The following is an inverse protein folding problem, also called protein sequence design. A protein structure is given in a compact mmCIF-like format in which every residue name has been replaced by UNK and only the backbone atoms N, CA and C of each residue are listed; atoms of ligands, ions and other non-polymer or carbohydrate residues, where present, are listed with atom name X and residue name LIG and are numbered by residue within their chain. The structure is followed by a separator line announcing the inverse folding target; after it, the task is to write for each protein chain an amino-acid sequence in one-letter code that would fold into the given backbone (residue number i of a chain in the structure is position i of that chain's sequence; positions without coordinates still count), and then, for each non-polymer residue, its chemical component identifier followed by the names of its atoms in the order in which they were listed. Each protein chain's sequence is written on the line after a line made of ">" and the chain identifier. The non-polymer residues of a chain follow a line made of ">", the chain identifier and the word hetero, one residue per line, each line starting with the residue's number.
data_IF_170230630637
#
_entry.id   IF_170230630637
#
_cell.length_a   1.000
_cell.length_b   1.000
_cell.length_c   1.000
_cell.angle_alpha   90.00
_cell.angle_beta   90.00
_cell.angle_gamma   90.00
#
_symmetry.space_group_name_H-M   'P 1'
#
loop_
_entity.id
_entity.type
_entity.pdbx_description
1 polymer ?
#
# COMPACT_ATOMS: atom_id res chain seq x y z
N UNK A 1 15.06 47.76 -0.36
CA UNK A 1 15.40 46.93 -1.34
C UNK A 1 14.97 45.57 -0.70
N UNK A 2 13.88 44.93 -0.84
CA UNK A 2 13.64 43.70 -0.22
C UNK A 2 14.05 42.71 -1.00
N UNK A 3 14.83 41.85 -0.69
CA UNK A 3 15.37 40.55 -1.29
C UNK A 3 14.45 39.74 -0.97
N UNK A 4 14.15 39.72 -2.30
CA UNK A 4 13.24 38.44 -3.37
C UNK A 4 14.06 37.28 -2.96
N UNK A 5 13.33 36.28 -2.31
CA UNK A 5 13.25 35.22 -2.43
C UNK A 5 13.75 34.40 -3.63
N UNK A 6 14.73 33.44 -3.83
CA UNK A 6 14.98 33.11 -5.51
C UNK A 6 13.74 32.05 -5.97
N UNK A 7 13.29 32.13 -6.86
CA UNK A 7 11.81 31.74 -7.37
C UNK A 7 11.78 30.35 -7.15
N UNK A 8 12.67 29.23 -7.68
CA UNK A 8 12.64 28.08 -6.98
C UNK A 8 12.64 27.47 -5.34
N UNK A 9 12.45 28.63 -4.43
CA UNK A 9 12.10 28.48 -2.97
C UNK A 9 10.78 28.53 -2.53
N UNK A 10 9.97 29.63 -3.15
CA UNK A 10 8.56 29.74 -3.30
C UNK A 10 7.69 28.28 -4.04
N UNK A 11 7.96 28.04 -5.21
CA UNK A 11 7.28 27.15 -5.71
C UNK A 11 7.49 25.54 -5.15
N UNK A 12 9.21 25.42 -4.60
CA UNK A 12 8.91 24.37 -3.61
C UNK A 12 8.26 24.47 -2.01
N UNK A 13 8.33 25.49 -1.44
CA UNK A 13 7.13 25.64 -0.48
C UNK A 13 5.95 25.72 -0.94
N UNK A 14 5.45 25.75 -1.67
CA UNK A 14 3.81 25.67 -2.50
C UNK A 14 3.54 24.53 -2.74
N UNK A 15 4.53 23.93 -3.10
CA UNK A 15 4.34 22.18 -3.63
C UNK A 15 4.41 21.22 -2.49
N UNK A 16 4.93 21.44 -1.26
CA UNK A 16 4.97 21.06 0.15
C UNK A 16 3.37 20.74 0.62
N UNK A 17 3.19 22.47 0.85
CA UNK A 17 1.75 22.84 1.30
C UNK A 17 0.69 21.98 0.27
N UNK A 18 0.65 21.62 -0.77
CA UNK A 18 -0.47 20.86 -0.92
C UNK A 18 -0.27 19.57 -1.06
N UNK A 19 1.02 19.09 -0.80
CA UNK A 19 1.51 17.44 -0.16
C UNK A 19 0.84 17.37 0.78
N UNK A 20 1.01 18.30 1.97
CA UNK A 20 0.27 18.35 3.07
C UNK A 20 -1.62 18.35 3.69
N UNK A 21 -1.76 19.21 2.30
CA UNK A 21 -3.58 19.02 2.33
C UNK A 21 -4.06 17.68 1.80
N UNK A 22 -3.22 17.16 0.87
CA UNK A 22 -3.38 15.93 0.52
C UNK A 22 -3.23 14.94 1.25
N UNK A 23 -2.20 14.95 2.76
CA UNK A 23 -2.31 13.91 3.37
C UNK A 23 -3.13 14.06 4.45
N UNK A 24 -3.44 15.44 4.78
CA UNK A 24 -4.39 16.16 5.89
C UNK A 24 -6.43 15.57 5.58
N UNK A 25 -6.04 15.39 4.19
CA UNK A 25 -7.80 14.51 3.94
C UNK A 25 -7.69 13.67 4.07
N UNK A 26 -6.40 12.71 3.44
CA UNK A 26 -6.26 11.26 3.62
C UNK A 26 -6.74 10.87 5.12
N UNK A 27 -5.88 11.76 5.85
CA UNK A 27 -5.61 11.45 7.34
C UNK A 27 -7.33 11.21 7.72
N UNK A 28 -7.81 12.31 7.66
CA UNK A 28 -9.84 12.70 7.85
C UNK A 28 -10.31 11.82 7.26
N UNK A 29 -10.19 10.90 5.86
CA UNK A 29 -11.17 10.05 5.22
C UNK A 29 -11.88 10.74 4.00
N UNK A 30 -11.25 11.89 3.80
CA UNK A 30 -12.49 12.97 3.11
C UNK A 30 -11.19 12.53 1.37
N UNK A 31 -11.47 11.32 1.09
CA UNK A 31 -10.94 10.52 -0.21
C UNK A 31 -11.39 11.20 -1.47
N UNK A 32 -12.39 11.92 -1.81
CA UNK A 32 -12.49 12.75 -2.90
C UNK A 32 -11.77 13.76 -3.01
N UNK A 33 -11.94 14.32 -1.98
CA UNK A 33 -11.07 15.85 -1.78
C UNK A 33 -9.58 15.17 -2.07
N UNK A 34 -8.82 14.41 -1.61
CA UNK A 34 -7.28 14.20 -1.93
C UNK A 34 -7.53 13.67 -3.12
N UNK A 35 -8.07 12.43 -3.62
CA UNK A 35 -8.04 11.78 -5.18
C UNK A 35 -8.02 13.17 -6.12
N UNK A 36 -9.10 13.96 -6.36
CA UNK A 36 -9.52 15.26 -7.32
C UNK A 36 -7.80 16.48 -6.68
N UNK A 37 -7.45 16.32 -5.60
CA UNK A 37 -6.42 17.17 -5.75
C UNK A 37 -5.30 16.98 -5.91
N UNK A 38 -4.76 15.39 -5.42
CA UNK A 38 -3.65 14.87 -5.78
C UNK A 38 -3.87 14.44 -7.53
N UNK A 39 -4.59 14.45 -8.36
CA UNK A 39 -4.88 13.98 -9.50
C UNK A 39 -4.41 15.21 -10.45
N UNK A 40 -4.95 16.34 -10.12
CA UNK A 40 -4.33 17.74 -10.72
C UNK A 40 -3.21 18.64 -10.19
N UNK A 41 -2.40 18.40 -9.03
CA UNK A 41 -1.28 18.09 -8.48
C UNK A 41 -0.17 17.20 -9.79
N UNK A 42 -0.68 15.54 -9.88
CA UNK A 42 -0.05 15.23 -10.69
C UNK A 42 0.13 15.44 -11.78
N UNK A 43 -0.58 16.08 -12.61
CA UNK A 43 -0.68 16.30 -13.66
C UNK A 43 -0.26 17.48 -14.23
N UNK A 44 -0.13 18.52 -13.19
CA UNK A 44 0.60 19.60 -13.36
C UNK A 44 2.43 19.71 -12.79
N UNK A 45 2.64 18.75 -11.81
CA UNK A 45 4.55 18.53 -11.46
C UNK A 45 5.06 17.12 -11.98
N UNK A 46 4.12 16.19 -12.51
CA UNK A 46 4.45 15.04 -13.15
C UNK A 46 5.89 14.41 -12.75
N UNK A 47 5.93 14.22 -11.31
CA UNK A 47 6.56 13.76 -10.87
C UNK A 47 6.76 12.00 -9.99
N UNK A 48 7.70 11.56 -9.79
CA UNK A 48 7.22 10.32 -9.44
C UNK A 48 6.59 9.91 -7.98
N UNK A 49 7.23 11.01 -7.23
CA UNK A 49 6.62 11.32 -5.63
C UNK A 49 5.14 11.81 -5.33
N UNK A 50 4.45 12.78 -6.78
CA UNK A 50 3.00 12.86 -7.10
C UNK A 50 2.17 12.04 -7.59
N UNK A 51 3.11 11.40 -8.67
CA UNK A 51 2.66 9.85 -8.76
C UNK A 51 2.39 8.94 -8.00
N UNK A 52 3.33 8.81 -6.69
CA UNK A 52 2.85 7.80 -5.74
C UNK A 52 1.96 8.39 -5.12
N UNK A 53 1.51 9.76 -4.54
CA UNK A 53 0.96 10.18 -3.88
C UNK A 53 -0.46 10.24 -4.50
N UNK A 54 -1.10 10.33 -5.65
CA UNK A 54 -1.87 10.12 -6.29
C UNK A 54 -2.32 8.49 -6.39
N UNK A 55 -1.75 7.45 -6.48
CA UNK A 55 -1.53 6.47 -6.63
C UNK A 55 -1.85 5.88 -5.40
N UNK A 56 -1.72 6.39 -3.90
CA UNK A 56 -1.56 6.36 -2.72
C UNK A 56 -2.96 6.61 -2.27
N UNK A 57 -3.66 7.91 -2.81
CA UNK A 57 -5.41 8.66 -2.64
C UNK A 57 -5.96 7.57 -3.19
N UNK A 58 -5.90 7.03 -4.19
CA UNK A 58 -6.51 6.21 -5.24
C UNK A 58 -6.50 4.41 -4.39
N UNK A 59 -5.99 4.23 -4.15
CA UNK A 59 -5.39 2.71 -2.78
C UNK A 59 -6.25 2.77 -1.85
N UNK A 60 -6.17 4.08 -1.22
CA UNK A 60 -6.40 4.63 0.19
C UNK A 60 -7.95 4.35 0.04
N UNK A 61 -8.73 4.89 -1.19
CA UNK A 61 -9.99 4.92 -1.18
C UNK A 61 -10.60 3.28 -1.77
N UNK A 62 -9.94 2.29 -1.52
CA UNK A 62 -10.22 0.92 -2.42
C UNK A 62 -10.56 1.19 -3.69
N UNK A 63 -10.05 1.89 -4.70
CA UNK A 63 -10.19 2.14 -6.15
C UNK A 63 -9.08 1.44 -6.99
N UNK A 64 -8.91 0.07 -6.21
CA UNK A 64 -7.52 -0.21 -6.89
C UNK A 64 -7.33 -0.97 -7.84
N UNK A 65 -8.52 -1.05 -8.66
CA UNK A 65 -8.04 -0.75 -9.98
C UNK A 65 -7.71 -0.01 -10.78
N UNK A 66 -8.18 1.27 -10.40
CA UNK A 66 -7.71 2.63 -11.18
C UNK A 66 -6.36 2.81 -10.75
N UNK A 67 -5.74 2.30 -9.39
CA UNK A 67 -4.45 2.90 -9.20
C UNK A 67 -3.16 1.56 -9.32
N UNK A 68 -3.80 0.25 -10.05
CA UNK A 68 -3.74 -0.54 -11.12
C UNK A 68 -2.91 0.05 -12.29
N UNK A 69 -4.07 0.86 -13.06
CA UNK A 69 -3.48 0.91 -14.40
C UNK A 69 -3.38 2.25 -14.56
N UNK A 70 -3.25 3.49 -13.49
CA UNK A 70 -2.58 4.48 -13.41
C UNK A 70 -0.64 3.90 -13.39
N UNK A 71 -0.76 3.05 -12.37
CA UNK A 71 1.00 2.77 -12.35
C UNK A 71 1.81 1.84 -13.38
N UNK A 72 0.83 0.62 -13.81
CA UNK A 72 0.75 0.12 -15.20
C UNK A 72 1.20 0.78 -16.01
N UNK A 73 1.15 1.99 -16.75
CA UNK A 73 0.67 2.31 -17.53
C UNK A 73 2.45 3.35 -17.26
N UNK A 74 3.62 3.28 -16.42
CA UNK A 74 4.02 3.99 -15.98
C UNK A 74 5.57 3.08 -15.57
N UNK A 75 6.94 3.24 -16.04
CA UNK A 75 8.01 2.79 -15.56
C UNK A 75 7.87 2.79 -14.22
N UNK A 76 7.76 1.78 -13.35
CA UNK A 76 7.77 1.63 -11.50
C UNK A 76 9.29 2.48 -11.12
N UNK A 77 9.58 3.38 -11.23
CA UNK A 77 10.61 4.06 -10.76
C UNK A 77 11.45 4.17 -9.27
N UNK A 78 10.48 4.35 -8.20
CA UNK A 78 10.86 3.89 -6.88
C UNK A 78 10.67 2.62 -6.22
N UNK A 79 11.11 1.95 -5.22
CA UNK A 79 10.73 1.27 -4.15
C UNK A 79 9.39 1.64 -4.06
N UNK A 80 8.74 2.60 -3.36
CA UNK A 80 7.85 2.49 -2.98
C UNK A 80 6.16 2.62 -3.95
N UNK A 81 6.90 2.97 -4.95
CA UNK A 81 5.83 2.85 -6.26
C UNK A 81 5.77 1.17 -6.86
N UNK A 82 6.77 0.82 -6.94
CA UNK A 82 6.92 -0.94 -7.02
C UNK A 82 6.18 -1.63 -6.10
N UNK A 83 5.99 -1.17 -4.62
CA UNK A 83 5.52 -1.94 -3.79
C UNK A 83 4.04 -1.65 -3.81
N UNK A 84 3.36 0.15 -3.86
CA UNK A 84 2.21 -0.04 -3.99
C UNK A 84 1.66 -0.29 -5.36
N UNK A 85 2.20 -0.47 -6.56
CA UNK A 85 1.47 -1.28 -8.13
C UNK A 85 1.75 -3.30 -7.48
N UNK A 86 2.63 -3.47 -6.85
CA UNK A 86 2.20 -5.16 -6.47
C UNK A 86 1.31 -5.23 -5.31
N UNK A 87 1.04 -4.50 -4.85
CA UNK A 87 0.08 -4.52 -3.23
C UNK A 87 -1.19 -4.37 -3.62
N UNK A 88 -1.40 -4.02 -4.97
CA UNK A 88 -2.59 -3.02 -5.73
C UNK A 88 -3.01 -5.04 -6.56
N UNK A 89 -1.96 -5.10 -7.50
CA UNK A 89 -2.00 -6.34 -7.93
C UNK A 89 -2.26 -7.97 -6.85
N UNK A 90 -2.31 -7.77 -5.96
CA UNK A 90 -2.53 -8.83 -4.65
C UNK A 90 -3.31 -8.50 -4.40
N UNK A 91 -3.97 -7.69 -4.34
CA UNK A 91 -5.69 -7.07 -3.71
C UNK A 91 -6.36 -7.59 -5.11
N UNK A 92 -5.79 -7.62 -6.55
CA UNK A 92 -6.41 -7.89 -7.40
C UNK A 92 -6.65 -8.98 -7.85
N UNK A 93 -5.96 -10.01 -7.46
CA UNK A 93 -5.92 -11.78 -7.23
C UNK A 93 -4.54 -11.96 -8.22
N UNK A 94 -3.73 -10.78 -8.84
CA UNK A 94 -2.93 -11.03 -10.06
C UNK A 94 -1.39 -11.17 -9.55
N UNK A 95 -1.35 -12.59 -8.66
CA UNK A 95 -0.41 -12.87 -7.93
C UNK A 95 0.71 -13.22 -8.84
N UNK A 96 1.09 -12.91 -9.79
CA UNK A 96 2.08 -13.05 -11.13
C UNK A 96 2.74 -11.59 -11.72
N UNK A 97 1.73 -11.06 -11.70
CA UNK A 97 2.22 -9.53 -11.41
C UNK A 97 2.57 -8.68 -10.33
N UNK A 98 2.03 -9.31 -9.15
CA UNK A 98 2.85 -9.06 -8.31
C UNK A 98 3.70 -9.34 -7.59
N UNK A 99 4.19 -10.30 -7.80
CA UNK A 99 5.76 -11.26 -7.83
C UNK A 99 6.48 -10.91 -8.57
N UNK A 100 6.38 -10.39 -9.81
CA UNK A 100 7.13 -9.89 -11.13
C UNK A 100 7.87 -8.49 -10.50
N UNK A 101 6.35 -7.88 -10.01
CA UNK A 101 7.17 -6.03 -9.50
C UNK A 101 7.81 -6.21 -8.12
N UNK A 102 8.13 -7.29 -6.85
CA UNK A 102 8.86 -7.53 -6.28
C UNK A 102 10.29 -8.57 -6.18
N UNK A 103 10.35 -9.56 -6.92
CA UNK A 103 11.28 -10.17 -7.32
C UNK A 103 12.56 -9.51 -7.88
N UNK A 104 13.65 -10.19 -7.81
CA UNK A 104 14.68 -10.68 -8.89
C UNK A 104 14.48 -10.93 -9.81
N UNK A 105 14.72 -11.40 -11.42
CA UNK A 105 13.93 -11.65 -11.99
C UNK A 105 14.95 -13.06 -12.09
N UNK A 106 13.77 -14.08 -12.63
CA UNK A 106 14.75 -15.55 -11.89
C UNK A 106 15.06 -15.95 -11.21
N UNK A 107 14.87 -15.41 -9.87
CA UNK A 107 14.98 -15.82 -8.19
C UNK A 107 13.64 -15.52 -7.56
N UNK A 108 13.59 -16.01 -7.26
CA UNK A 108 12.35 -16.71 -5.55
C UNK A 108 12.96 -15.60 -4.50
N UNK A 109 13.14 -14.42 -4.59
CA UNK A 109 13.71 -13.45 -3.67
C UNK A 109 13.73 -12.10 -4.24
N UNK A 110 13.42 -11.07 -3.13
CA UNK A 110 13.15 -9.46 -3.07
C UNK A 110 14.20 -9.23 -3.87
N UNK A 111 13.86 -8.26 -4.88
CA UNK A 111 14.52 -7.28 -5.58
C UNK A 111 15.82 -6.31 -4.76
N UNK A 112 16.49 -6.05 -4.84
CA UNK A 112 17.97 -5.24 -4.30
C UNK A 112 17.49 -4.04 -4.00
N UNK A 113 16.43 -3.41 -5.09
CA UNK A 113 15.73 -1.66 -4.79
C UNK A 113 15.20 -1.63 -3.93
N UNK A 114 14.84 -2.58 -3.21
CA UNK A 114 13.90 -2.55 -1.53
C UNK A 114 14.71 -2.59 -0.91
N UNK A 115 16.00 -2.65 -0.42
CA UNK A 115 17.11 -3.24 0.11
C UNK A 115 17.42 -1.76 0.92
N UNK A 116 17.24 -1.65 2.29
CA UNK A 116 17.67 -0.77 3.24
C UNK A 116 16.45 0.36 2.93
N UNK A 117 15.38 0.13 2.14
CA UNK A 117 14.27 0.94 2.23
C UNK A 117 13.29 0.94 3.42
N UNK A 118 12.34 2.05 3.40
CA UNK A 118 11.48 2.02 3.80
C UNK A 118 10.07 1.44 4.23
N UNK A 119 10.08 0.73 3.18
CA UNK A 119 9.11 -0.69 2.44
C UNK A 119 9.77 -2.02 2.15
N UNK A 120 10.84 -2.24 2.53
CA UNK A 120 11.83 -3.34 2.25
C UNK A 120 11.00 -4.53 3.29
N UNK A 121 10.43 -4.12 4.64
CA UNK A 121 9.95 -5.16 5.24
C UNK A 121 8.70 -5.80 4.51
N UNK A 122 7.86 -4.55 4.47
CA UNK A 122 6.76 -4.86 3.88
C UNK A 122 6.72 -5.55 2.64
N UNK A 123 7.73 -5.36 1.89
CA UNK A 123 7.85 -5.98 0.48
C UNK A 123 7.49 -7.53 0.53
N UNK A 124 9.13 -7.97 1.17
CA UNK A 124 9.07 -9.34 1.71
C UNK A 124 7.98 -9.49 2.61
N UNK A 125 7.32 -9.00 3.42
CA UNK A 125 5.82 -9.39 4.01
C UNK A 125 4.90 -9.43 2.76
N UNK A 126 4.63 -8.83 1.46
CA UNK A 126 4.34 -9.13 0.03
C UNK A 126 3.99 -10.18 -0.40
N UNK A 127 5.69 -10.30 -0.63
CA UNK A 127 6.25 -11.32 -1.54
C UNK A 127 6.07 -12.54 -0.59
N UNK A 128 6.14 -12.87 0.62
CA UNK A 128 6.12 -13.83 1.31
C UNK A 128 4.09 -14.80 1.24
N UNK A 129 4.04 -13.10 0.90
CA UNK A 129 2.03 -13.95 0.94
C UNK A 129 1.54 -14.37 -0.45
N UNK A 130 2.22 -13.08 -1.36
CA UNK A 130 2.02 -13.68 -2.56
C UNK A 130 2.68 -15.52 -2.86
N UNK A 131 3.83 -15.84 -2.44
CA UNK A 131 4.27 -17.51 -2.34
C UNK A 131 3.50 -18.56 -1.27
N UNK A 132 2.47 -17.81 -0.78
CA UNK A 132 1.69 -18.89 -0.23
C UNK A 132 0.55 -18.60 -1.46
N UNK A 133 0.15 -17.92 -2.29
CA UNK A 133 -1.24 -17.70 -2.81
C UNK A 133 -0.44 -18.89 -4.33
N UNK A 134 0.28 -18.95 -4.74
CA UNK A 134 0.98 -19.38 -5.49
C UNK A 134 1.36 -20.96 -5.19
N UNK A 135 1.43 -20.94 -4.02
CA UNK A 135 1.51 -22.45 -3.62
C UNK A 135 3.28 -22.77 -3.54
N UNK A 136 3.87 -22.02 -2.90
CA UNK A 136 5.20 -22.38 -2.44
C UNK A 136 5.51 -22.07 -1.13
N UNK A 137 5.53 -22.95 -0.02
CA UNK A 137 5.19 -22.78 1.41
C UNK A 137 6.48 -22.38 1.89
N UNK A 138 7.47 -22.90 1.60
CA UNK A 138 9.25 -23.06 2.07
C UNK A 138 9.72 -21.90 1.34
N UNK A 139 9.50 -20.90 -0.18
CA UNK A 139 9.79 -19.62 -0.64
C UNK A 139 8.99 -18.63 0.53
N UNK A 140 8.02 -18.54 0.97
CA UNK A 140 7.21 -17.95 1.40
C UNK A 140 7.59 -17.81 2.80
N UNK A 141 7.96 -19.04 3.44
CA UNK A 141 8.83 -19.68 4.73
C UNK A 141 9.84 -18.27 5.01
N UNK A 142 10.65 -18.43 3.75
CA UNK A 142 12.02 -17.64 4.26
C UNK A 142 12.11 -16.19 3.93
N UNK A 143 11.11 -15.44 3.19
CA UNK A 143 10.62 -14.15 2.85
C UNK A 143 10.09 -13.57 4.29
N UNK A 144 9.06 -14.75 4.71
CA UNK A 144 8.54 -14.23 5.87
C UNK A 144 9.09 -13.74 7.01
N UNK A 145 10.65 -14.77 7.24
CA UNK A 145 11.40 -14.68 7.93
C UNK A 145 12.30 -13.43 8.04
N UNK A 146 12.84 -13.02 6.35
CA UNK A 146 13.23 -11.86 6.28
C UNK A 146 12.72 -10.61 6.72
N UNK A 147 11.13 -10.33 6.58
CA UNK A 147 10.17 -9.62 6.89
C UNK A 147 10.52 -9.73 8.24
N UNK A 148 10.42 -10.51 9.22
CA UNK A 148 10.74 -10.36 10.80
C UNK A 148 11.99 -9.81 11.09
N UNK A 149 12.93 -10.28 10.37
CA UNK A 149 14.40 -9.41 10.83
C UNK A 149 14.73 -7.88 10.56
N UNK A 150 13.55 -7.67 9.15
CA UNK A 150 14.45 -6.22 8.94
C UNK A 150 12.53 -5.44 10.08
N UNK A 151 11.67 -6.29 10.68
CA UNK A 151 10.77 -5.26 10.91
C UNK A 151 10.06 -6.39 12.10
N UNK A 152 10.69 -6.50 13.22
CA UNK A 152 9.99 -7.43 14.63
C UNK A 152 8.31 -7.07 15.07
N UNK A 153 7.66 -6.29 14.33
CA UNK A 153 6.42 -5.49 14.26
C UNK A 153 5.56 -6.41 13.50
N UNK A 154 6.05 -6.60 12.41
CA UNK A 154 5.71 -7.21 11.09
C UNK A 154 4.27 -8.58 11.91
N UNK A 155 3.18 -8.25 12.48
CA UNK A 155 2.18 -9.25 12.68
C UNK A 155 1.64 -10.24 11.71
N UNK A 156 1.37 -9.37 10.49
CA UNK A 156 1.49 -9.93 9.15
C UNK A 156 2.45 -11.42 9.02
N UNK A 157 3.59 -10.89 9.09
CA UNK A 157 4.74 -11.99 8.32
C UNK A 157 4.48 -12.92 9.81
N UNK A 158 4.75 -12.47 10.98
CA UNK A 158 4.23 -13.92 12.00
C UNK A 158 2.93 -14.68 11.65
N UNK A 159 2.09 -14.22 11.43
CA UNK A 159 0.58 -14.88 11.31
C UNK A 159 0.88 -15.51 10.02
N UNK A 160 1.80 -15.33 8.48
CA UNK A 160 2.15 -15.82 7.69
C UNK A 160 2.87 -17.33 8.04
N UNK A 161 4.08 -16.98 8.70
CA UNK A 161 4.88 -18.46 9.26
C UNK A 161 4.00 -19.02 9.92
N UNK A 162 3.40 -18.70 10.87
CA UNK A 162 2.10 -19.67 11.85
C UNK A 162 1.43 -20.23 11.32
N UNK A 163 0.66 -19.99 10.75
CA UNK A 163 -0.30 -20.69 9.15
C UNK A 163 0.76 -21.89 8.58
N UNK A 164 1.96 -21.38 8.14
CA UNK A 164 2.94 -22.36 7.45
C UNK A 164 3.41 -23.42 8.46
N UNK A 165 3.16 -23.18 10.03
CA UNK A 165 3.87 -24.13 10.62
C UNK A 165 5.13 -23.56 11.09
N UNK A 166 5.74 -22.68 10.99
CA UNK A 166 7.23 -22.95 11.10
C UNK A 166 7.48 -21.57 11.95
N UNK A 167 6.36 -20.72 12.15
CA UNK A 167 6.19 -19.10 13.15
C UNK A 167 6.46 -20.03 14.59
N UNK A 168 7.36 -19.08 15.53
CA UNK A 168 7.23 -19.02 16.69
C UNK A 168 6.26 -17.78 17.47
N UNK A 169 5.56 -17.70 18.11
CA UNK A 169 4.92 -16.53 18.72
C UNK A 169 5.65 -16.14 20.03
N UNK A 170 6.58 -17.14 20.76
CA UNK A 170 6.78 -16.87 22.26
C UNK A 170 8.16 -16.25 21.65
N UNK A 171 9.01 -16.44 20.88
CA UNK A 171 10.11 -15.96 20.42
C UNK A 171 10.07 -13.84 19.99
N UNK A 172 8.85 -13.89 19.20
CA UNK A 172 8.70 -12.39 18.57
C UNK A 172 7.97 -11.71 19.44
N UNK A 173 6.96 -12.73 20.82
CA UNK A 173 6.12 -11.52 22.01
C UNK A 173 7.32 -11.32 22.97
N UNK A 174 8.44 -11.88 23.07
CA UNK A 174 9.68 -11.51 23.81
C UNK A 174 11.02 -10.22 22.77
N UNK A 175 10.76 -10.29 22.10
CA UNK A 175 11.22 -9.05 21.16
C UNK A 175 10.52 -7.85 21.17
N UNK A 176 9.16 -8.18 20.81
CA UNK A 176 8.31 -6.76 20.85
C UNK A 176 8.51 -6.05 22.31
N UNK A 177 8.14 -7.27 23.27
CA UNK A 177 7.90 -6.73 24.48
C UNK A 177 9.43 -5.68 25.14
N UNK A 178 10.59 -6.58 24.40
CA UNK A 178 11.91 -5.88 24.76
C UNK A 178 11.57 -3.82 24.31
N UNK A 179 11.60 -3.87 22.80
CA UNK A 179 11.18 -2.94 22.15
C UNK A 179 10.61 -1.60 22.95
N UNK A 180 9.26 -2.87 23.22
CA UNK A 180 8.46 -1.63 24.09
C UNK A 180 8.62 -0.87 25.25
N UNK A 181 9.32 -2.33 26.20
CA UNK A 181 10.40 -1.71 27.22
C UNK A 181 10.95 -0.37 27.25
N UNK A 182 11.69 -0.59 26.05
CA UNK A 182 13.31 0.59 25.95
C UNK A 182 12.04 1.59 25.44
N UNK A 183 11.24 1.63 24.55
CA UNK A 183 10.69 2.64 24.31
C UNK A 183 9.79 3.61 25.10
N UNK A 184 9.41 3.10 25.93
CA UNK A 184 8.35 3.37 27.63
C UNK A 184 9.56 3.76 28.35
N UNK A 185 11.30 3.73 28.36
CA UNK A 185 12.34 3.98 29.36
C UNK A 185 12.65 5.17 28.86
N UNK A 186 12.87 5.46 27.53
CA UNK A 186 13.19 6.71 26.75
C UNK A 186 11.97 8.24 27.09
N UNK A 187 10.65 7.45 27.48
CA UNK A 187 9.61 8.55 27.35
C UNK A 187 9.34 9.12 29.31
N UNK A 188 10.17 8.39 30.14
CA UNK A 188 10.33 8.41 31.47
C UNK A 188 11.08 9.91 31.53
N UNK A 189 10.30 10.66 31.72
CA UNK A 189 10.69 12.29 32.19
C UNK A 189 11.88 11.89 33.41
N UNK A 190 12.44 12.62 32.69
CA UNK A 190 14.05 13.15 33.60
C UNK A 190 13.52 13.71 34.53
N UNK A 191 12.99 13.17 35.75
CA UNK A 191 13.33 14.02 37.17
C UNK A 191 14.60 14.53 37.72
N UNK A 192 14.66 15.85 37.06
CA UNK A 192 15.76 16.68 37.64
C UNK A 192 16.02 16.81 39.48
N UNK A 193 17.20 16.32 39.17
CA UNK A 193 17.91 16.14 40.77
C UNK A 193 18.08 17.76 41.36
N UNK A 194 17.10 18.21 41.87
CA UNK A 194 17.88 19.74 42.76
C UNK A 194 19.20 19.36 43.34
N UNK A 195 20.43 19.37 42.89
CA UNK A 195 21.50 19.49 43.66
C UNK A 195 21.84 20.90 44.65
N UNK A 196 21.66 21.24 46.02
CA UNK A 196 21.13 21.69 46.57
C UNK A 196 22.80 21.98 46.89
N UNK A 197 23.56 23.47 46.36
CA UNK A 197 25.24 23.60 47.12
C UNK A 197 24.37 24.94 47.88
N UNK A 198 24.93 24.65 48.97
CA UNK A 198 24.75 25.60 49.82
C UNK A 198 25.93 26.51 50.14
N UNK A 199 26.30 28.04 49.83
CA UNK A 199 26.84 29.24 49.95
C UNK A 199 26.29 30.34 50.48
N UNK A 200 26.64 30.59 51.62
CA UNK A 200 26.78 31.88 52.49
C UNK A 200 27.81 32.83 51.60
N UNK A 201 27.63 34.23 51.92
CA UNK A 201 27.21 35.24 52.78
C UNK A 201 27.30 36.60 52.34
N UNK A 202 26.51 37.05 53.03
CA UNK A 202 26.42 38.78 53.06
C UNK A 202 26.93 39.77 51.62
N UNK A 203 25.41 40.21 51.55
CA UNK A 203 25.40 42.00 51.87
C UNK A 203 24.36 43.02 52.05
N UNK A 204 24.50 44.32 52.30
CA UNK A 204 22.95 44.80 52.90
C UNK A 204 22.46 45.66 51.52
N UNK A 205 20.85 46.10 52.19
CA UNK A 205 20.70 47.32 51.92
C UNK A 205 20.68 48.23 50.66
N UNK A 206 19.20 48.26 49.62
CA UNK A 206 18.18 48.84 49.28
C UNK A 206 18.59 50.44 48.97
N UNK A 207 17.96 50.67 48.01
CA UNK A 207 17.32 51.58 47.44
C UNK A 207 17.40 52.76 45.93
N UNK A 208 16.06 52.83 45.51
CA UNK A 208 15.95 53.86 44.30
C UNK A 208 16.84 54.06 43.21
N UNK A 209 16.60 54.50 42.16
CA UNK A 209 15.28 54.72 41.64
C UNK A 209 15.23 55.85 40.20
N UNK A 210 14.84 55.10 38.71
CA UNK A 210 14.53 55.70 37.96
C UNK A 210 14.06 55.32 36.45
N UNK A 211 13.28 55.79 36.16
CA UNK A 211 12.53 55.54 34.95
C UNK A 211 13.19 55.50 33.65
N UNK A 212 12.59 54.37 32.28
CA UNK A 212 12.05 54.83 31.06
C UNK A 212 12.20 53.80 30.32
N UNK A 213 10.57 53.28 30.25
CA UNK A 213 9.97 53.07 28.68
C UNK A 213 9.66 53.73 28.34
N UNK A 214 9.82 53.59 26.44
CA UNK A 214 9.14 52.69 26.38
C UNK A 214 8.92 51.65 24.60
N UNK A 215 8.44 50.58 24.89
CA UNK A 215 7.80 50.23 23.21
C UNK A 215 8.61 49.59 22.30
N UNK A 216 7.68 48.06 21.87
CA UNK A 216 7.75 47.43 20.66
C UNK A 216 9.43 46.88 20.13
N UNK A 217 9.29 45.93 19.25
CA UNK A 217 7.73 44.42 18.84
C UNK A 217 8.29 43.37 19.42
N UNK A 218 7.08 42.89 19.56
CA UNK A 218 7.37 40.82 19.71
C UNK A 218 6.73 40.65 18.34
N UNK A 219 8.22 39.96 18.22
CA UNK A 219 7.91 38.82 16.89
C UNK A 219 7.49 37.52 17.79
N UNK A 220 6.24 36.85 17.14
CA UNK A 220 5.38 36.10 17.42
C UNK A 220 5.77 34.60 16.55
N UNK A 221 6.97 33.77 16.32
CA UNK A 221 6.64 32.42 15.77
C UNK A 221 5.45 31.97 16.22
N UNK A 222 4.55 31.47 15.39
CA UNK A 222 3.50 30.90 14.93
C UNK A 222 4.02 29.65 15.04
N UNK A 223 4.33 28.42 16.38
CA UNK A 223 4.51 27.30 15.83
C UNK A 223 3.33 26.40 16.02
N UNK A 224 2.73 25.93 15.00
CA UNK A 224 1.52 25.53 14.78
C UNK A 224 1.86 24.16 14.96
N UNK A 225 1.64 23.19 16.13
CA UNK A 225 1.51 22.19 16.72
C UNK A 225 0.20 21.70 16.89
N UNK A 226 -0.34 20.67 15.40
CA UNK A 226 -1.59 20.04 15.65
C UNK A 226 -2.01 19.36 16.37
N UNK A 227 -1.63 18.92 18.25
CA UNK A 227 -1.83 18.22 18.99
C UNK A 227 -3.16 17.99 19.22
N UNK A 228 -4.20 17.40 19.01
CA UNK A 228 -5.65 17.80 19.87
C UNK A 228 -5.62 17.30 21.04
N UNK A 229 -6.48 18.21 21.99
CA UNK A 229 -6.10 18.60 23.01
C UNK A 229 -6.70 16.99 24.52
N UNK A 230 -5.75 16.68 25.01
CA UNK A 230 -5.79 15.72 25.73
C UNK A 230 -7.15 15.45 26.87
N UNK A 231 -8.56 15.19 26.65
CA UNK A 231 -9.55 15.14 27.50
C UNK A 231 -9.45 14.63 29.10
N UNK A 232 -9.38 15.17 29.33
CA UNK A 232 -9.62 15.15 31.23
C UNK A 232 -10.51 14.08 31.27
N UNK A 233 -10.20 13.12 32.70
CA UNK A 233 -11.48 11.88 33.20
C UNK A 233 -12.33 12.50 33.69
N UNK A 234 -13.20 12.53 33.61
CA UNK A 234 -14.62 12.71 34.47
C UNK A 234 -15.15 11.31 34.70
N UNK A 235 -15.86 10.75 35.60
CA UNK A 235 -16.41 9.55 35.99
C UNK A 235 -17.66 9.44 36.02
N UNK A 236 -18.62 9.02 35.57
CA UNK A 236 -20.18 9.05 35.44
C UNK A 236 -20.25 7.21 35.43
N UNK A 237 -21.46 7.13 36.17
CA UNK A 237 -21.81 5.48 35.93
C UNK A 237 -23.01 4.86 35.30
N UNK A 238 -22.72 3.83 34.92
CA UNK A 238 -23.26 2.72 34.45
C UNK A 238 -24.96 3.03 34.12
N UNK A 239 -25.16 2.56 33.10
CA UNK A 239 -26.17 1.53 32.91
C UNK A 239 -26.48 0.47 31.71
N UNK A 240 -27.05 -0.63 31.90
CA UNK A 240 -26.89 -1.74 31.08
C UNK A 240 -28.48 -2.06 30.73
N UNK A 241 -28.19 -3.13 29.55
CA UNK A 241 -29.41 -3.26 28.64
C UNK A 241 -30.04 -2.94 27.10
N UNK A 242 -29.62 -3.83 26.33
CA UNK A 242 -30.45 -5.24 26.19
C UNK A 242 -29.69 -5.46 24.21
N UNK A 243 -29.57 -6.78 23.97
CA UNK A 243 -29.99 -8.00 22.97
C UNK A 243 -30.30 -7.08 21.83
N UNK A 244 -29.33 -7.83 20.73
CA UNK A 244 -30.27 -8.65 19.09
C UNK A 244 -29.00 -9.40 19.04
N UNK A 245 -29.21 -10.36 19.11
CA UNK A 245 -28.54 -11.21 17.87
C UNK A 245 -29.05 -11.41 16.72
N UNK A 246 -28.95 -12.73 15.65
CA UNK A 246 -29.47 -13.46 14.87
C UNK A 246 -28.99 -12.83 13.45
N UNK A 247 -28.25 -13.65 12.46
CA UNK A 247 -28.14 -14.02 11.28
C UNK A 247 -27.77 -13.67 10.33
N UNK A 248 -26.55 -14.32 9.78
CA UNK A 248 -26.11 -14.09 8.26
C UNK A 248 -27.12 -15.05 7.36
N UNK A 249 -27.25 -14.64 6.64
CA UNK A 249 -28.39 -15.12 5.31
C UNK A 249 -27.19 -15.87 4.83
N UNK A 250 -27.49 -16.71 3.95
CA UNK A 250 -27.29 -17.30 2.71
C UNK A 250 -28.08 -18.35 2.09
N UNK A 251 -27.89 -19.00 0.99
CA UNK A 251 -28.73 -19.39 -0.20
C UNK A 251 -29.62 -18.40 -0.93
N UNK A 252 -29.74 -18.85 -1.88
CA UNK A 252 -29.49 -19.91 -2.64
C UNK A 252 -30.26 -19.31 -4.48
N UNK A 253 -29.69 -20.52 -5.75
CA UNK A 253 -29.89 -20.25 -6.85
C UNK A 253 -31.66 -20.49 -6.98
N UNK A 254 -32.13 -20.25 -8.28
CA UNK A 254 -33.52 -20.75 -8.50
C UNK A 254 -34.12 -20.06 -9.89
N UNK A 255 -33.62 -20.97 -10.92
CA UNK A 255 -34.35 -20.84 -12.38
C UNK A 255 -35.70 -20.46 -12.42
N UNK A 256 -36.33 -19.84 -12.90
CA UNK A 256 -37.60 -20.36 -13.99
C UNK A 256 -37.90 -19.08 -14.80
N UNK A 257 -38.33 -19.40 -15.65
CA UNK A 257 -38.81 -18.68 -16.85
C UNK A 257 -40.06 -17.65 -17.25
N UNK A 258 -39.49 -17.22 -18.32
CA UNK A 258 -40.79 -16.95 -19.27
C UNK A 258 -41.41 -15.28 -19.06
N UNK A 259 -41.06 -14.50 -20.51
CA UNK A 259 -42.34 -13.55 -20.96
C UNK A 259 -43.31 -12.78 -20.32
N UNK A 260 -43.76 -11.07 -20.96
CA UNK A 260 -43.74 -11.13 -22.58
C UNK A 260 -43.32 -8.68 -22.09
N UNK A 261 -43.66 -8.52 -23.08
CA UNK A 261 -42.99 -8.22 -24.10
C UNK A 261 -43.48 -6.51 -24.74
N UNK A 262 -42.40 -6.35 -25.67
CA UNK A 262 -43.27 -4.61 -26.57
C UNK A 262 -42.25 -3.60 -25.80
N UNK A 263 -42.20 -2.45 -26.51
CA UNK A 263 -42.10 -2.30 -28.12
C UNK A 263 -40.96 -1.99 -29.16
N UNK A 264 -41.22 -1.46 -30.31
CA UNK A 264 -40.10 -1.27 -31.22
C UNK A 264 -40.44 -0.15 -31.53
N UNK A 265 -39.64 0.75 -31.97
CA UNK A 265 -39.41 1.81 -32.93
C UNK A 265 -38.47 1.23 -34.16
N UNK A 266 -39.26 1.41 -35.45
CA UNK A 266 -38.74 0.86 -36.57
C UNK A 266 -38.98 2.07 -37.71
N UNK A 267 -37.69 2.16 -38.22
CA UNK A 267 -37.53 3.06 -39.68
C UNK A 267 -36.97 2.27 -40.68
N UNK A 268 -37.36 1.73 -41.81
CA UNK A 268 -37.18 1.03 -42.97
C UNK A 268 -36.29 1.95 -43.78
N UNK A 269 -35.31 1.32 -44.71
CA UNK A 269 -34.98 1.43 -46.06
C UNK A 269 -33.86 1.05 -46.78
N UNK A 270 -33.49 -0.10 -47.80
CA UNK A 270 -33.89 -0.08 -49.10
C UNK A 270 -33.01 0.32 -49.74
N UNK A 271 -32.33 -0.12 -51.09
CA UNK A 271 -32.55 -1.81 -51.07
C UNK A 271 -31.24 -1.61 -52.34
N UNK A 272 -30.68 -2.96 -53.01
CA UNK A 272 -30.14 -3.45 -53.41
C UNK A 272 -29.79 -2.44 -54.91
N UNK A 273 -28.18 -2.65 -55.74
CA UNK A 273 -28.24 -2.64 -56.80
C UNK A 273 -26.89 -4.18 -57.15
N UNK A 274 -27.03 -5.03 -58.17
CA UNK A 274 -25.85 -5.71 -58.32
C UNK A 274 -25.53 -5.33 -59.51
N UNK A 275 -24.20 -6.22 -60.05
CA UNK A 275 -23.71 -6.79 -60.93
C UNK A 275 -22.35 -7.70 -61.66
N UNK A 276 -21.49 -8.94 -61.46
CA UNK A 276 -21.12 -9.23 -62.39
C UNK A 276 -19.70 -9.05 -62.55
N UNK A 277 -18.49 -9.54 -62.13
CA UNK A 277 -17.62 -10.25 -62.95
C UNK A 277 -16.69 -11.22 -62.15
N UNK A 278 -16.36 -12.21 -62.66
CA UNK A 278 -15.07 -13.52 -62.75
C UNK A 278 -13.85 -12.72 -62.56
N UNK A 279 -12.78 -13.85 -62.07
CA UNK A 279 -12.62 -15.77 -61.90
C UNK A 279 -11.01 -15.69 -62.17
N UNK A 280 -10.83 -16.31 -61.42
CA UNK A 280 -9.79 -17.79 -61.64
C UNK A 280 -9.53 -18.25 -60.05
N UNK A 281 -9.67 -19.87 -60.64
CA UNK A 281 -9.42 -21.05 -59.47
C UNK A 281 -8.11 -20.99 -60.10
N UNK A 282 -7.52 -21.45 -58.85
CA UNK A 282 -6.29 -21.84 -58.55
C UNK A 282 -6.71 -23.54 -57.79
N UNK A 283 -6.97 -24.25 -58.72
CA UNK A 283 -7.15 -26.26 -57.94
C UNK A 283 -5.80 -26.85 -57.94
N UNK A 284 -5.04 -27.24 -56.92
CA UNK A 284 -5.11 -29.11 -56.98
C UNK A 284 -5.20 -29.87 -56.25
N UNK A 285 -5.65 -31.22 -55.94
CA UNK A 285 -4.71 -32.33 -54.62
C UNK A 285 -4.65 -33.65 -55.59
N UNK A 286 -4.25 -34.16 -55.04
CA UNK A 286 -3.62 -35.38 -55.20
C UNK A 286 -2.95 -36.03 -53.61
N UNK A 287 -3.33 -37.28 -53.11
CA UNK A 287 -4.25 -38.77 -53.11
C UNK A 287 -3.20 -39.42 -53.66
N UNK A 288 -2.91 -40.27 -52.01
CA UNK A 288 -2.80 -41.73 -52.33
C UNK A 288 -1.47 -42.74 -52.53
N UNK A 289 -0.72 -42.92 -51.90
CA UNK A 289 0.28 -44.12 -52.26
C UNK A 289 0.44 -45.36 -50.78
N UNK A 290 0.27 -46.74 -50.59
CA UNK A 290 0.07 -47.82 -49.85
C UNK A 290 1.10 -48.48 -49.35
N UNK A 291 1.01 -49.15 -48.62
CA UNK A 291 1.73 -50.54 -48.29
C UNK A 291 2.81 -50.38 -47.14
N UNK A 292 2.76 -51.67 -46.41
CA UNK A 292 4.15 -51.74 -45.66
C UNK A 292 4.13 -52.33 -44.27
N UNK A 293 3.53 -53.26 -44.38
CA UNK A 293 3.62 -54.52 -43.31
C UNK A 293 4.75 -53.97 -41.82
N UNK A 294 4.41 -54.48 -40.81
CA UNK A 294 5.74 -55.41 -39.23
C UNK A 294 5.38 -54.77 -37.98
N UNK A 295 5.13 -55.93 -37.05
CA UNK A 295 5.23 -55.81 -35.97
C UNK A 295 6.34 -56.52 -35.54
N UNK A 296 6.03 -56.43 -33.85
CA UNK A 296 7.23 -55.79 -32.96
C UNK A 296 8.32 -56.70 -32.13
N UNK A 297 8.95 -56.01 -31.45
CA UNK A 297 9.28 -56.76 -29.77
C UNK A 297 10.73 -56.15 -29.37
N UNK A 298 11.25 -55.96 -28.89
CA UNK A 298 12.04 -56.47 -27.94
C UNK A 298 11.88 -55.67 -26.37
N UNK A 299 11.07 -56.71 -25.44
CA UNK A 299 10.92 -56.65 -23.81
C UNK A 299 12.15 -57.51 -23.83
N UNK A 300 12.70 -56.99 -22.57
CA UNK A 300 13.83 -57.63 -21.83
C UNK A 300 13.42 -57.39 -20.32
N UNK A 301 12.56 -57.99 -19.33
CA UNK A 301 12.20 -58.36 -18.37
C UNK A 301 13.45 -59.63 -17.44
N UNK A 302 13.76 -59.49 -16.28
CA UNK A 302 14.60 -60.46 -15.93
C UNK A 302 14.91 -60.23 -13.90
N UNK A 303 13.62 -60.53 -13.92
CA UNK A 303 13.66 -60.67 -12.43
C UNK A 303 14.66 -60.96 -11.30
N UNK A 304 13.68 -60.81 -9.58
CA UNK A 304 14.09 -61.42 -8.43
C UNK A 304 15.46 -61.61 -8.20
N UNK A 305 15.79 -61.10 -7.02
CA UNK A 305 15.79 -61.58 -5.69
C UNK A 305 15.55 -60.53 -4.63
#
# INVERSE_FOLDING_TARGET
>A
MGRLAPPDNIDSIRSKEIENIIHCSLQYFEYDDAIMLAEVYHETVNTSDSLYLYAYCLSRAERLEAAYNLLKLKFLSSPEIRYLFAHCCYHLEKYQEAEMALRVHDQPKLDNCFTNTSVESFAHSLLSRVFVETGRPDEAADEGKLALKQNVFSWTSLKTLCNLGVGNPENIYTSLLTCVNEARSADKPKTSKSTSIATRNTEKLAKNAEKRTPSSSKEVEQKVTCFAPKKSKTVIVAKRNAELGVVRRRLEEGMETRRSSRSYGISQDSENQTVVKDLRTSTRSRVAGLSGCGTPRSLQDKQLR
#
